data_IF_928296127479
#
_entry.id   IF_928296127479
#
_cell.length_a   1.000
_cell.length_b   1.000
_cell.length_c   1.000
_cell.angle_alpha   90.00
_cell.angle_beta   90.00
_cell.angle_gamma   90.00
#
_symmetry.space_group_name_H-M   'P 1'
#
loop_
_entity.id
_entity.type
_entity.pdbx_description
1 polymer ?
#
# COMPACT_ATOMS: atom_id res chain seq x y z
N UNK A 1 8.83 -1.40 8.26
CA UNK A 1 7.17 -1.07 8.84
C UNK A 1 8.16 -2.09 10.47
N UNK A 2 7.71 -1.24 11.42
CA UNK A 2 8.19 -2.27 12.48
C UNK A 2 7.05 -3.05 13.29
N UNK A 3 7.13 -4.68 12.66
CA UNK A 3 5.96 -5.20 12.83
C UNK A 3 5.94 -5.46 14.24
N UNK A 4 7.31 -5.30 14.87
CA UNK A 4 7.03 -5.56 16.62
C UNK A 4 5.97 -4.54 17.08
N UNK A 5 5.97 -3.39 16.93
CA UNK A 5 5.34 -1.89 17.29
C UNK A 5 3.39 -2.06 16.77
N UNK A 6 3.28 -3.21 16.02
CA UNK A 6 1.97 -3.00 15.17
C UNK A 6 1.32 -4.75 15.56
N UNK A 7 2.28 -5.64 16.29
CA UNK A 7 1.83 -7.01 16.39
C UNK A 7 0.08 -7.07 16.73
N UNK A 8 -0.28 -6.47 17.77
CA UNK A 8 -1.78 -6.30 18.74
C UNK A 8 -2.71 -5.98 17.65
N UNK A 9 -2.17 -5.13 16.09
CA UNK A 9 -3.38 -4.49 15.16
C UNK A 9 -3.29 -5.68 14.29
N UNK A 10 -1.85 -6.51 14.45
CA UNK A 10 -1.93 -7.63 13.35
C UNK A 10 -3.70 -8.79 13.93
N UNK A 11 -3.15 -9.20 14.93
CA UNK A 11 -3.89 -9.76 15.14
C UNK A 11 -5.36 -9.29 15.37
N UNK A 12 -5.49 -8.09 15.48
CA UNK A 12 -7.00 -7.64 15.89
C UNK A 12 -7.61 -7.86 14.59
N UNK A 13 -6.65 -7.32 13.21
CA UNK A 13 -7.06 -7.63 12.21
C UNK A 13 -7.12 -8.56 11.15
N UNK A 14 -7.22 -9.67 11.64
CA UNK A 14 -6.23 -10.94 10.80
C UNK A 14 -5.55 -10.83 9.67
N UNK A 15 -4.30 -9.96 10.13
CA UNK A 15 -3.32 -9.05 9.09
C UNK A 15 -1.85 -10.33 9.51
N UNK A 16 -0.87 -10.08 8.36
CA UNK A 16 0.12 -10.79 8.71
C UNK A 16 1.26 -10.24 8.42
N UNK A 17 2.88 -10.49 8.78
CA UNK A 17 3.67 -10.36 8.07
C UNK A 17 3.70 -10.81 6.71
N UNK A 18 4.07 -10.06 5.77
CA UNK A 18 4.25 -10.71 4.76
C UNK A 18 5.83 -11.51 4.27
N UNK A 19 6.06 -12.43 2.78
CA UNK A 19 7.28 -12.69 3.11
C UNK A 19 7.90 -11.61 2.85
N UNK A 20 9.24 -11.73 2.89
CA UNK A 20 9.90 -10.52 3.35
C UNK A 20 10.86 -10.57 1.18
N UNK A 21 10.81 -11.55 0.60
CA UNK A 21 10.79 -11.42 -0.96
C UNK A 21 10.19 -10.66 -1.76
N UNK A 22 8.70 -10.49 -1.26
CA UNK A 22 7.56 -9.57 -1.61
C UNK A 22 7.50 -8.00 -2.02
N UNK A 23 8.28 -7.86 -0.58
CA UNK A 23 8.90 -6.60 -0.32
C UNK A 23 9.92 -5.59 -1.13
N UNK A 24 10.75 -6.70 -1.64
CA UNK A 24 12.15 -6.51 -2.55
C UNK A 24 11.64 -6.75 -4.03
N UNK A 25 10.74 -7.95 -4.15
CA UNK A 25 9.80 -7.52 -5.50
C UNK A 25 9.23 -6.55 -5.86
N UNK A 26 8.42 -6.14 -4.92
CA UNK A 26 7.36 -4.96 -5.33
C UNK A 26 8.60 -3.60 -5.40
N UNK A 27 9.61 -3.49 -4.49
CA UNK A 27 10.23 -2.44 -4.86
C UNK A 27 10.68 -2.63 -5.89
N UNK A 28 11.59 -3.64 -6.60
CA UNK A 28 12.13 -3.69 -8.03
C UNK A 28 11.07 -3.07 -8.73
N UNK A 29 9.66 -3.72 -8.90
CA UNK A 29 8.58 -3.32 -9.72
C UNK A 29 8.33 -1.94 -9.50
N UNK A 30 8.77 -0.99 -8.37
CA UNK A 30 8.27 0.38 -8.13
C UNK A 30 9.26 1.22 -9.30
N UNK A 31 10.85 0.49 -8.65
CA UNK A 31 11.78 1.06 -9.31
C UNK A 31 11.85 1.05 -11.00
N UNK A 32 11.33 0.10 -11.71
CA UNK A 32 11.05 0.24 -13.08
C UNK A 32 10.13 1.50 -13.54
N UNK A 33 9.57 1.97 -12.96
CA UNK A 33 8.97 3.20 -13.58
C UNK A 33 9.78 4.36 -12.98
N UNK A 34 8.85 5.66 -13.96
CA UNK A 34 9.36 6.71 -14.06
C UNK A 34 9.55 7.49 -12.71
N UNK A 35 11.04 7.79 -12.00
CA UNK A 35 10.90 8.83 -10.76
C UNK A 35 11.29 10.26 -10.75
N UNK A 36 10.87 11.07 -10.36
CA UNK A 36 11.26 11.94 -10.25
C UNK A 36 11.56 12.78 -8.90
N UNK A 37 13.05 12.45 -8.56
CA UNK A 37 13.93 13.12 -7.49
C UNK A 37 13.34 11.47 -6.52
N UNK A 38 13.33 12.28 -5.76
CA UNK A 38 12.68 10.82 -4.64
C UNK A 38 11.71 9.91 -4.27
N UNK A 39 10.53 10.38 -5.29
CA UNK A 39 9.63 9.13 -5.22
C UNK A 39 9.11 9.02 -7.29
N UNK A 40 7.94 8.25 -7.10
CA UNK A 40 7.57 8.13 -8.61
C UNK A 40 6.88 9.51 -9.19
N UNK A 41 7.31 9.43 -10.51
CA UNK A 41 6.82 10.70 -11.32
C UNK A 41 5.45 10.43 -11.65
N UNK A 42 4.37 10.73 -11.10
CA UNK A 42 3.53 9.72 -11.50
C UNK A 42 2.25 11.17 -12.59
N UNK A 43 3.37 12.14 -13.10
CA UNK A 43 3.23 13.11 -14.00
C UNK A 43 3.34 11.48 -15.32
N UNK A 44 4.30 10.98 -15.35
CA UNK A 44 4.16 9.97 -16.68
C UNK A 44 3.26 8.64 -16.08
N UNK A 45 2.44 8.80 -15.41
CA UNK A 45 1.65 7.85 -15.19
C UNK A 45 0.34 8.36 -15.01
N UNK A 46 -0.73 7.38 -15.73
CA UNK A 46 -1.96 7.28 -15.90
C UNK A 46 -2.17 7.13 -14.26
N UNK A 47 -3.04 7.85 -13.09
CA UNK A 47 -3.05 8.14 -12.60
C UNK A 47 -4.40 8.75 -11.82
N UNK A 48 -4.59 8.45 -10.32
CA UNK A 48 -5.63 9.14 -9.71
C UNK A 48 -5.13 9.67 -8.56
N UNK A 49 -5.27 10.90 -7.69
CA UNK A 49 -5.06 11.84 -6.34
C UNK A 49 -6.03 11.96 -5.58
N UNK A 50 -5.72 11.55 -4.40
CA UNK A 50 -6.36 12.73 -3.18
C UNK A 50 -5.58 12.76 -2.16
N UNK A 51 -6.25 14.63 -2.11
CA UNK A 51 -5.47 15.12 -1.18
C UNK A 51 -6.05 14.50 0.33
N UNK A 52 -5.61 14.04 1.18
CA UNK A 52 -5.54 13.81 2.56
C UNK A 52 -6.11 15.24 3.45
N UNK A 53 -5.92 16.14 3.34
CA UNK A 53 -6.07 17.39 4.28
C UNK A 53 -7.96 17.43 4.28
N UNK A 54 -8.47 17.42 5.61
CA UNK A 54 -9.57 17.21 6.16
C UNK A 54 -10.44 16.24 5.44
N UNK A 55 -9.59 15.03 4.92
CA UNK A 55 -10.67 13.92 4.15
C UNK A 55 -10.73 12.67 5.78
N UNK A 56 -11.75 12.45 5.70
CA UNK A 56 -11.57 11.16 6.78
C UNK A 56 -11.29 10.03 6.19
N UNK A 57 -11.28 8.97 7.30
CA UNK A 57 -11.06 7.82 6.72
C UNK A 57 -11.67 6.99 5.97
N UNK A 58 -13.57 7.02 6.38
CA UNK A 58 -14.13 6.60 5.46
C UNK A 58 -14.25 7.09 4.19
N UNK A 59 -13.96 8.71 4.03
CA UNK A 59 -13.51 9.07 2.71
C UNK A 59 -12.66 9.01 1.46
N UNK A 60 -11.89 8.13 2.50
CA UNK A 60 -9.94 7.85 1.97
C UNK A 60 -10.80 6.77 1.40
N UNK A 61 -11.42 5.77 2.06
CA UNK A 61 -11.86 4.40 1.67
C UNK A 61 -12.50 4.32 0.52
N UNK A 62 -13.94 5.19 0.53
CA UNK A 62 -14.87 5.75 -0.86
C UNK A 62 -13.81 6.05 -1.84
N UNK A 63 -13.10 7.10 -1.28
CA UNK A 63 -12.22 7.30 -2.87
C UNK A 63 -11.22 5.64 -3.27
N UNK A 64 -10.23 5.24 -2.48
CA UNK A 64 -9.91 4.13 -2.23
C UNK A 64 -10.81 2.43 -3.37
N UNK A 65 -11.75 2.47 -3.26
CA UNK A 65 -12.80 1.68 -3.47
C UNK A 65 -12.82 1.93 -5.20
N UNK A 66 -12.66 2.88 -5.63
CA UNK A 66 -12.48 3.83 -7.13
C UNK A 66 -11.39 3.24 -7.80
N UNK A 67 -10.41 2.57 -7.12
CA UNK A 67 -9.11 2.64 -8.11
C UNK A 67 -9.30 1.01 -8.48
N UNK A 68 -8.19 0.59 -9.33
CA UNK A 68 -7.91 -0.49 -9.75
C UNK A 68 -7.50 -1.88 -8.42
N UNK A 69 -6.78 -0.91 -7.67
CA UNK A 69 -6.25 -2.16 -6.59
C UNK A 69 -7.80 -2.81 -5.79
N UNK A 70 -8.94 -2.11 -5.45
CA UNK A 70 -10.31 -2.32 -5.01
C UNK A 70 -10.63 -3.64 -6.13
N UNK A 71 -10.15 -3.84 -6.53
CA UNK A 71 -10.16 -5.49 -7.39
C UNK A 71 -9.93 -6.06 -6.23
N UNK A 72 -9.08 -6.38 -5.14
CA UNK A 72 -8.36 -7.27 -4.41
C UNK A 72 -8.74 -7.14 -3.07
N UNK A 73 -9.20 -8.42 -2.00
CA UNK A 73 -9.75 -7.90 -0.75
C UNK A 73 -8.63 -7.69 0.36
N UNK A 74 -7.46 -8.04 -0.29
CA UNK A 74 -6.18 -7.59 0.37
C UNK A 74 -5.33 -7.67 -0.42
N UNK A 75 -4.16 -6.74 0.67
CA UNK A 75 -2.81 -5.56 -0.19
C UNK A 75 -1.73 -6.14 0.54
N UNK A 76 -0.57 -5.93 0.10
CA UNK A 76 0.81 -5.77 0.22
C UNK A 76 1.51 -4.41 0.86
N UNK A 77 0.94 -4.33 2.21
CA UNK A 77 1.92 -2.80 2.37
C UNK A 77 3.70 -2.72 2.61
N UNK A 78 4.60 -1.98 2.04
CA UNK A 78 5.55 -1.63 2.65
C UNK A 78 5.91 -0.30 2.65
N UNK A 79 7.05 0.12 3.44
CA UNK A 79 7.75 1.45 3.99
C UNK A 79 9.26 0.74 3.65
N UNK A 80 9.68 -0.27 3.10
CA UNK A 80 11.36 -1.00 3.02
C UNK A 80 11.33 -2.21 2.16
N UNK A 81 11.96 -2.34 1.25
CA UNK A 81 12.55 -3.34 0.27
C UNK A 81 13.03 -4.30 1.58
N UNK A 82 13.73 -3.84 2.00
CA UNK A 82 15.10 -4.88 2.86
C UNK A 82 13.83 -5.62 4.23
N UNK A 83 12.51 -5.21 4.40
CA UNK A 83 12.03 -5.12 5.58
C UNK A 83 10.58 -6.19 5.14
N UNK A 84 9.95 -7.17 5.99
CA UNK A 84 8.60 -7.88 5.42
C UNK A 84 7.17 -6.93 5.58
N UNK A 85 6.79 -6.82 4.33
CA UNK A 85 5.51 -5.59 4.11
C UNK A 85 4.18 -6.54 4.83
N UNK A 86 3.51 -5.87 5.52
CA UNK A 86 1.99 -6.48 5.99
C UNK A 86 1.09 -6.69 4.74
N UNK A 87 0.82 -7.95 5.04
CA UNK A 87 -0.60 -8.46 4.34
C UNK A 87 -1.80 -8.23 4.95
N UNK A 88 -2.62 -7.33 4.71
CA UNK A 88 -4.20 -6.97 5.55
C UNK A 88 -4.86 -6.80 4.50
N UNK A 89 -6.27 -6.57 4.86
CA UNK A 89 -7.41 -6.10 3.97
C UNK A 89 -7.51 -4.61 3.34
N UNK A 90 -7.49 -4.56 2.41
CA UNK A 90 -7.91 -3.60 1.18
C UNK A 90 -8.21 -2.05 2.24
N UNK A 91 -9.35 -2.47 2.78
CA UNK A 91 -9.97 -1.46 4.33
C UNK A 91 -9.01 -0.87 5.32
N UNK A 92 -8.62 -2.13 5.96
CA UNK A 92 -7.59 -1.79 6.77
C UNK A 92 -6.74 -0.99 6.74
N UNK A 93 -6.15 -1.53 5.53
CA UNK A 93 -4.82 -0.39 4.86
C UNK A 93 -5.34 1.18 4.83
N UNK A 94 -6.29 1.05 4.09
CA UNK A 94 -6.53 2.22 3.49
C UNK A 94 -6.94 3.25 4.88
N UNK A 95 -7.29 2.67 6.36
CA UNK A 95 -7.96 3.48 7.87
C UNK A 95 -6.46 3.72 8.16
N UNK A 96 -6.13 2.51 8.34
CA UNK A 96 -4.46 2.45 9.12
C UNK A 96 -3.61 3.09 8.65
N UNK A 97 -3.28 3.74 7.31
CA UNK A 97 -1.91 3.69 6.82
C UNK A 97 -0.76 4.38 8.00
N UNK A 98 -1.33 5.26 9.02
CA UNK A 98 -0.56 6.06 9.33
C UNK A 98 -0.05 5.34 10.95
N UNK A 99 -0.75 4.68 11.02
CA UNK A 99 -0.53 3.67 11.77
C UNK A 99 0.25 2.46 11.81
N UNK A 100 0.27 2.10 10.72
CA UNK A 100 1.42 0.37 9.85
C UNK A 100 2.45 1.80 9.38
N UNK A 101 2.48 2.84 9.45
CA UNK A 101 3.98 3.52 9.05
C UNK A 101 4.14 5.03 9.41
N UNK A 102 5.18 5.46 10.25
CA UNK A 102 5.29 6.47 10.18
C UNK A 102 6.64 7.07 9.57
N UNK A 103 6.45 6.74 8.28
CA UNK A 103 7.37 6.91 7.42
C UNK A 103 6.41 7.70 6.24
N UNK A 104 7.20 8.73 5.22
CA UNK A 104 6.43 9.64 4.78
C UNK A 104 5.70 9.04 3.24
N UNK A 105 6.64 7.56 2.87
CA UNK A 105 6.10 7.33 1.64
C UNK A 105 5.72 5.85 2.13
N UNK A 106 4.65 4.76 1.52
CA UNK A 106 3.69 3.76 2.07
C UNK A 106 3.58 3.47 0.62
N UNK A 107 3.91 2.41 0.23
CA UNK A 107 3.07 1.48 -0.63
C UNK A 107 2.03 0.55 -0.81
N UNK A 108 1.44 0.42 -1.30
CA UNK A 108 0.41 -0.79 -1.20
C UNK A 108 0.02 -1.09 -2.52
N UNK A 109 0.16 -2.61 -2.78
CA UNK A 109 -0.81 -3.17 -4.23
C UNK A 109 -1.81 -4.33 -4.03
N UNK A 110 -2.46 -4.36 -4.46
CA UNK A 110 -3.64 -5.54 -4.73
C UNK A 110 -3.42 -6.83 -4.29
N UNK A 111 -3.42 -7.64 -3.41
CA UNK A 111 -2.78 -9.22 -3.18
C UNK A 111 -4.40 -10.66 -3.72
N UNK A 112 -3.97 -11.35 -4.43
CA UNK A 112 -4.82 -12.50 -4.58
C UNK A 112 -4.69 -13.45 -3.56
N UNK A 113 -5.12 -13.93 -2.53
CA UNK A 113 -4.73 -15.44 -1.84
C UNK A 113 -5.46 -16.46 -2.39
N UNK A 114 -4.81 -17.37 -2.84
CA UNK A 114 -5.10 -18.21 -4.08
C UNK A 114 -4.62 -19.67 -3.29
N UNK A 115 -5.17 -20.71 -2.88
CA UNK A 115 -4.79 -21.74 -2.06
C UNK A 115 -3.84 -21.55 -1.30
N UNK A 116 -3.74 -20.37 -0.21
CA UNK A 116 -2.64 -20.07 0.44
C UNK A 116 -1.49 -19.28 0.32
N UNK A 117 -1.46 -19.46 -1.56
CA UNK A 117 -0.42 -18.82 -2.17
C UNK A 117 -0.46 -17.23 -2.03
N UNK A 118 0.50 -16.17 -1.64
CA UNK A 118 0.20 -14.71 -1.54
C UNK A 118 0.59 -14.67 -3.77
N UNK A 119 -0.54 -13.84 -3.87
CA UNK A 119 0.15 -13.14 -5.19
C UNK A 119 -0.39 -11.99 -5.48
N UNK A 120 0.60 -11.28 -5.27
CA UNK A 120 0.57 -9.89 -5.31
C UNK A 120 0.00 -8.96 -6.79
N UNK A 121 -0.90 -8.08 -7.55
CA UNK A 121 -1.07 -7.33 -8.49
C UNK A 121 -0.35 -6.24 -8.44
N UNK A 122 0.96 -6.04 -8.53
CA UNK A 122 2.22 -4.12 -8.45
C UNK A 122 1.34 -3.64 -9.24
N UNK A 123 1.26 -3.79 -10.17
CA UNK A 123 0.36 -2.69 -11.07
C UNK A 123 -0.91 -1.89 -10.86
N UNK A 124 -1.45 -3.04 -9.69
CA UNK A 124 -3.02 -2.02 -8.90
C UNK A 124 -2.26 -1.48 -7.56
N UNK A 125 -1.34 -0.94 -7.43
CA UNK A 125 -0.95 -0.16 -6.58
C UNK A 125 -1.63 1.73 -6.08
N UNK A 126 -1.65 1.80 -4.79
CA UNK A 126 -1.18 3.06 -4.11
C UNK A 126 -0.13 3.86 -3.65
N UNK A 127 0.19 4.55 -3.38
CA UNK A 127 1.19 4.94 -3.02
C UNK A 127 0.60 6.51 -2.06
N UNK A 128 1.02 6.23 -0.79
CA UNK A 128 0.87 7.41 -0.02
C UNK A 128 2.42 8.03 0.05
N UNK A 129 2.30 9.14 0.08
CA UNK A 129 3.26 10.35 -0.22
C UNK A 129 3.11 11.64 0.41
N UNK A 130 4.22 12.27 0.87
CA UNK A 130 4.76 12.99 2.18
C UNK A 130 3.48 12.91 2.95
N UNK A 131 2.76 11.82 3.72
CA UNK A 131 1.81 11.82 4.60
C UNK A 131 0.54 12.51 4.08
N UNK A 132 0.58 13.32 2.75
CA UNK A 132 -0.49 14.14 2.73
C UNK A 132 -1.01 13.68 1.23
N UNK A 133 -0.94 12.54 0.80
CA UNK A 133 -1.74 12.35 -0.92
C UNK A 133 -1.80 10.93 -1.12
N UNK A 134 -2.67 10.52 -1.58
CA UNK A 134 -2.70 8.87 -1.91
C UNK A 134 -2.70 9.29 -3.81
N UNK A 135 -1.78 8.61 -4.40
CA UNK A 135 -1.78 8.65 -5.91
C UNK A 135 -1.94 7.00 -6.16
N UNK A 136 -2.65 6.97 -6.79
CA UNK A 136 -3.50 6.04 -7.70
C UNK A 136 -3.11 4.87 -9.12
N UNK A 137 -2.56 4.10 -9.08
CA UNK A 137 -2.37 3.85 -10.68
C UNK A 137 -3.74 3.42 -11.61
N UNK A 138 -4.20 3.78 -12.94
CA UNK A 138 -5.41 3.75 -13.24
C UNK A 138 -4.68 2.22 -14.11
#
# INVERSE_FOLDING_TARGET
MRIDEISTWLDEHDASAGPGALSAEFDAYLCSLAWAGCGIDWRELPHRSLVLDGVSDDEAVAWARRTAMARHDHVLLIDSASEPGVICRFEDAIRDFELLSGRPELYMCGVDLVGGEVRPAFDRFIERRSFMTLNARV
#
